data_IF_175258623747
#
_entry.id   IF_175258623747
#
_cell.length_a   1.000
_cell.length_b   1.000
_cell.length_c   1.000
_cell.angle_alpha   90.00
_cell.angle_beta   90.00
_cell.angle_gamma   90.00
#
_symmetry.space_group_name_H-M   'P 1'
#
loop_
_entity.id
_entity.type
_entity.pdbx_description
1 polymer ?
#
# COMPACT_ATOMS: atom_id res chain seq x y z
N UNK A 1 3.22 8.29 14.18
CA UNK A 1 4.58 8.34 14.68
C UNK A 1 4.62 7.83 15.67
N UNK A 2 5.75 6.47 16.06
CA UNK A 2 5.69 6.36 17.78
C UNK A 2 6.91 6.93 17.44
N UNK A 3 7.68 7.48 19.14
CA UNK A 3 8.92 8.26 19.91
C UNK A 3 9.00 7.54 20.66
N UNK A 4 9.87 6.21 21.30
CA UNK A 4 10.45 5.70 21.82
C UNK A 4 9.15 4.44 22.47
N UNK A 5 8.65 4.06 21.60
CA UNK A 5 7.21 3.40 22.25
C UNK A 5 5.97 3.64 22.11
N UNK A 6 6.10 5.39 22.04
CA UNK A 6 4.50 6.26 22.72
C UNK A 6 4.15 6.54 21.45
N UNK A 7 3.10 7.25 21.28
CA UNK A 7 2.65 7.37 20.15
C UNK A 7 2.51 9.16 20.41
N UNK A 8 3.24 9.76 19.39
CA UNK A 8 3.55 10.91 18.97
C UNK A 8 2.75 11.69 19.53
N UNK A 9 0.98 11.73 19.14
CA UNK A 9 0.11 12.40 19.25
C UNK A 9 -0.24 12.69 20.64
N UNK A 10 0.32 11.55 21.58
CA UNK A 10 -0.27 11.83 22.76
C UNK A 10 1.02 12.54 24.15
N UNK A 11 2.09 12.33 23.81
CA UNK A 11 3.44 13.26 23.94
C UNK A 11 2.77 14.50 23.65
N UNK A 12 2.49 14.90 22.77
CA UNK A 12 1.75 16.47 22.03
C UNK A 12 0.87 17.00 22.74
N UNK A 13 -0.34 16.12 22.97
CA UNK A 13 -1.02 16.65 24.39
C UNK A 13 -1.01 16.47 25.85
N UNK A 14 -0.11 16.43 25.80
CA UNK A 14 0.51 16.36 27.47
C UNK A 14 1.49 17.35 27.47
N UNK A 15 2.01 18.12 26.09
CA UNK A 15 2.16 19.62 26.02
C UNK A 15 3.84 19.35 26.25
N UNK A 16 3.91 18.20 25.97
CA UNK A 16 5.75 17.64 25.67
C UNK A 16 5.59 18.43 24.20
N UNK A 17 7.04 19.09 23.81
CA UNK A 17 7.61 19.08 22.61
C UNK A 17 8.11 17.98 21.87
N UNK A 18 7.55 17.88 20.70
CA UNK A 18 7.54 16.79 19.91
C UNK A 18 8.37 16.85 19.14
N UNK A 19 10.03 16.56 18.90
CA UNK A 19 10.28 16.87 17.61
C UNK A 19 10.11 15.81 16.76
N UNK A 20 9.35 15.84 16.04
CA UNK A 20 9.35 14.59 15.01
C UNK A 20 10.44 14.74 13.66
N UNK A 21 10.66 13.95 13.63
CA UNK A 21 12.26 13.08 12.68
C UNK A 21 11.65 13.76 11.27
N UNK A 22 12.07 14.75 10.33
CA UNK A 22 11.90 14.62 9.16
C UNK A 22 11.65 13.94 8.13
N UNK A 23 11.03 13.67 6.92
CA UNK A 23 10.68 12.09 6.37
C UNK A 23 11.07 12.91 4.75
N UNK A 24 11.63 12.16 4.03
CA UNK A 24 11.58 12.24 2.72
C UNK A 24 10.36 12.34 2.33
N UNK A 25 9.67 12.75 1.65
CA UNK A 25 8.61 11.79 0.56
C UNK A 25 8.91 12.45 -0.68
N UNK A 26 7.71 12.10 -1.15
CA UNK A 26 8.10 12.63 -2.89
C UNK A 26 6.48 12.84 -3.26
N UNK A 27 6.45 14.42 -4.00
CA UNK A 27 5.14 14.57 -4.53
C UNK A 27 5.22 14.94 -6.06
N UNK A 28 4.39 13.93 -6.39
CA UNK A 28 4.12 13.41 -8.09
C UNK A 28 3.81 14.74 -8.97
N UNK A 29 2.47 15.27 -8.04
CA UNK A 29 1.94 16.23 -8.88
C UNK A 29 0.83 17.11 -7.60
N UNK A 30 1.16 18.42 -7.62
CA UNK A 30 0.06 19.08 -7.77
C UNK A 30 -0.76 20.72 -8.22
N UNK A 31 -1.68 20.00 -8.28
CA UNK A 31 -2.66 21.17 -8.97
C UNK A 31 -3.99 21.77 -7.92
N UNK A 32 -3.74 23.17 -8.10
CA UNK A 32 -4.63 24.06 -8.23
C UNK A 32 -6.10 24.11 -9.06
N UNK A 33 -7.22 23.57 -7.96
CA UNK A 33 -8.87 23.06 -8.12
C UNK A 33 -9.58 24.51 -8.22
N UNK A 34 -9.39 25.02 -7.26
CA UNK A 34 -10.45 26.11 -6.47
C UNK A 34 -9.28 27.48 -5.81
N UNK A 35 -9.42 28.85 -5.91
CA UNK A 35 -9.69 29.42 -5.04
C UNK A 35 -10.06 30.49 -4.85
N UNK A 36 -11.23 30.70 -3.56
CA UNK A 36 -11.55 31.72 -3.48
C UNK A 36 -10.94 32.39 -1.66
N UNK A 37 -10.14 33.17 -1.81
CA UNK A 37 -9.82 34.06 -0.53
C UNK A 37 -10.87 33.67 0.67
N UNK A 38 -10.58 32.78 1.85
CA UNK A 38 -9.03 32.34 2.39
C UNK A 38 -9.02 31.02 1.70
N UNK A 39 -10.10 30.66 1.11
CA UNK A 39 -9.84 29.55 1.17
C UNK A 39 -9.14 28.98 -0.52
N UNK A 40 -8.17 27.74 -0.35
CA UNK A 40 -7.63 27.35 -1.49
C UNK A 40 -7.77 25.47 -1.48
N UNK A 41 -8.12 25.25 -2.49
CA UNK A 41 -8.07 23.12 -3.12
C UNK A 41 -7.70 22.82 -3.53
N UNK A 42 -6.98 21.99 -3.11
CA UNK A 42 -5.50 21.39 -4.13
C UNK A 42 -5.80 19.85 -4.26
N UNK A 43 -5.27 19.67 -5.26
CA UNK A 43 -5.35 17.78 -5.20
C UNK A 43 -3.91 17.68 -5.36
N UNK A 44 -3.27 16.63 -4.75
CA UNK A 44 -1.83 15.97 -4.56
C UNK A 44 -1.84 14.79 -5.35
N UNK A 45 -1.13 14.21 -6.04
CA UNK A 45 -0.40 13.46 -5.71
C UNK A 45 0.91 12.98 -5.07
N UNK A 46 1.43 11.98 -4.10
CA UNK A 46 2.00 11.97 -3.31
C UNK A 46 2.64 10.23 -2.64
N UNK A 47 3.55 10.11 -2.27
CA UNK A 47 4.46 9.25 -2.02
C UNK A 47 3.58 8.55 -0.62
N UNK A 48 3.81 7.39 0.17
CA UNK A 48 3.35 6.27 1.08
C UNK A 48 3.47 7.32 2.20
N UNK A 49 3.01 7.82 3.16
CA UNK A 49 3.52 7.95 4.38
C UNK A 49 3.15 10.53 4.06
N UNK A 50 3.06 10.59 3.40
CA UNK A 50 3.09 12.17 2.95
C UNK A 50 2.08 12.63 4.37
N UNK A 51 2.50 13.41 4.89
CA UNK A 51 1.22 14.84 6.01
C UNK A 51 1.14 15.44 5.24
N UNK A 52 -0.27 15.32 4.50
CA UNK A 52 -1.01 16.56 3.96
C UNK A 52 -0.81 18.22 4.58
N UNK A 53 -1.42 17.45 5.89
CA UNK A 53 -1.40 18.54 6.81
C UNK A 53 -0.44 19.17 7.16
N UNK A 54 0.71 18.81 6.80
CA UNK A 54 2.31 19.74 7.25
C UNK A 54 2.49 20.80 5.66
N UNK A 55 2.13 19.91 4.33
CA UNK A 55 2.41 20.59 2.71
C UNK A 55 1.32 22.33 3.16
N UNK A 56 -0.26 21.98 3.79
CA UNK A 56 -0.77 23.09 4.28
C UNK A 56 -0.17 23.91 5.00
N UNK A 57 0.44 23.71 5.96
CA UNK A 57 1.17 24.72 6.84
C UNK A 57 2.13 25.23 6.47
N UNK A 58 3.17 24.56 5.66
CA UNK A 58 4.48 24.74 5.27
C UNK A 58 4.13 26.32 4.33
N UNK A 59 3.01 25.94 3.52
CA UNK A 59 2.51 26.80 2.10
C UNK A 59 2.24 28.21 2.84
N UNK A 60 1.18 28.02 3.85
CA UNK A 60 0.65 29.33 4.88
C UNK A 60 1.58 29.91 5.48
N UNK A 61 3.19 29.18 6.14
CA UNK A 61 4.30 29.98 6.66
C UNK A 61 4.84 30.43 5.39
N UNK A 62 4.54 29.78 4.37
CA UNK A 62 5.57 30.49 2.84
C UNK A 62 4.89 31.77 2.65
N UNK A 63 3.01 31.46 2.82
CA UNK A 63 2.76 33.15 2.17
C UNK A 63 2.35 34.09 3.20
N UNK A 64 3.04 33.51 4.14
CA UNK A 64 2.84 34.63 5.22
C UNK A 64 1.47 34.87 5.96
N UNK A 65 0.97 33.90 5.77
CA UNK A 65 -1.00 34.30 6.21
C UNK A 65 -0.93 32.79 7.22
N UNK A 66 -0.07 31.81 7.31
CA UNK A 66 -0.51 31.12 7.99
C UNK A 66 -1.79 30.05 7.61
N UNK A 67 -2.03 28.27 7.39
CA UNK A 67 -2.85 28.01 6.80
C UNK A 67 -3.38 27.02 7.53
N UNK A 68 -4.70 25.86 7.70
CA UNK A 68 -4.71 25.03 8.14
C UNK A 68 -5.76 24.15 7.63
N UNK A 69 -5.44 23.10 7.62
CA UNK A 69 -6.92 21.92 6.58
C UNK A 69 -7.89 22.18 7.62
N UNK A 70 -9.29 22.60 6.37
CA UNK A 70 -10.33 22.16 6.82
C UNK A 70 -11.14 21.28 6.50
N UNK A 71 -10.79 20.54 4.93
CA UNK A 71 -10.90 19.37 4.52
C UNK A 71 -10.10 18.94 4.05
N UNK A 72 -10.58 17.29 3.78
CA UNK A 72 -9.18 16.26 3.46
C UNK A 72 -9.93 14.91 2.62
N UNK A 73 -10.01 14.94 1.34
CA UNK A 73 -10.90 13.55 0.70
C UNK A 73 -9.76 12.92 0.50
N UNK A 74 -9.49 11.29 0.96
CA UNK A 74 -8.57 10.73 0.03
C UNK A 74 -9.24 10.09 -1.58
N UNK A 75 -8.66 10.28 -2.45
CA UNK A 75 -9.81 9.99 -3.95
C UNK A 75 -9.23 8.61 -4.19
N UNK A 76 -7.47 8.31 -3.97
CA UNK A 76 -6.93 7.14 -4.52
C UNK A 76 -6.02 6.40 -3.61
N UNK A 77 -5.92 5.35 -3.49
CA UNK A 77 -4.32 4.63 -2.69
C UNK A 77 -4.17 3.35 -3.85
N UNK A 78 -3.11 4.09 -4.40
CA UNK A 78 -2.55 2.53 -5.64
C UNK A 78 -3.81 2.26 -6.43
N UNK A 79 -4.75 1.06 -6.59
CA UNK A 79 -5.20 1.16 -7.85
C UNK A 79 -6.80 1.03 -6.93
N UNK A 80 -7.01 1.02 -5.51
CA UNK A 80 -8.25 1.45 -4.81
C UNK A 80 -8.43 3.24 -4.94
N UNK A 81 -9.60 3.12 -5.68
CA UNK A 81 -10.65 4.65 -6.03
C UNK A 81 -11.44 4.95 -4.88
N UNK A 82 -11.80 6.08 -4.52
CA UNK A 82 -13.01 6.01 -3.77
C UNK A 82 -13.87 6.23 -4.49
N UNK A 83 -14.08 6.41 -6.01
CA UNK A 83 -15.89 5.48 -6.53
C UNK A 83 -15.61 4.34 -6.38
N UNK A 84 -14.85 3.60 -6.79
CA UNK A 84 -15.44 1.96 -6.03
C UNK A 84 -15.15 2.12 -4.57
N UNK A 85 -15.22 3.00 -3.75
CA UNK A 85 -15.25 2.24 -2.08
C UNK A 85 -16.77 2.22 -1.93
N UNK A 86 -16.92 1.10 -0.73
CA UNK A 86 -17.99 1.26 -0.65
C UNK A 86 -18.05 1.81 0.88
N UNK A 87 -19.64 2.36 1.05
CA UNK A 87 -19.73 3.01 2.57
C UNK A 87 -19.51 2.20 3.81
N UNK A 88 -19.20 2.78 4.71
CA UNK A 88 -18.72 1.35 6.05
C UNK A 88 -20.26 1.28 6.37
N UNK A 89 -21.26 2.37 6.46
CA UNK A 89 -22.51 1.93 6.97
C UNK A 89 -23.68 1.15 6.17
N UNK A 90 -22.63 0.30 5.29
CA UNK A 90 -23.69 -0.49 4.48
C UNK A 90 -22.71 -1.96 4.53
N UNK A 91 -22.04 -2.20 5.43
CA UNK A 91 -21.48 -2.96 5.65
C UNK A 91 -21.67 -4.00 6.72
N UNK A 92 -21.99 -5.14 7.00
CA UNK A 92 -22.20 -6.18 8.01
C UNK A 92 -22.05 -7.42 7.65
N UNK A 93 -21.76 -8.48 8.35
CA UNK A 93 -21.42 -9.74 8.59
C UNK A 93 -21.69 -10.29 7.27
N UNK A 94 -23.06 -10.30 6.92
CA UNK A 94 -23.69 -10.88 5.78
C UNK A 94 -22.86 -10.13 4.29
N UNK A 95 -23.18 -9.13 4.46
CA UNK A 95 -22.75 -8.14 2.93
C UNK A 95 -21.21 -8.17 2.89
N UNK A 96 -20.62 -7.98 4.15
CA UNK A 96 -18.56 -8.00 3.55
C UNK A 96 -18.75 -8.83 2.67
N UNK A 97 -18.78 -10.00 2.39
CA UNK A 97 -17.62 -11.36 1.91
C UNK A 97 -18.23 -10.83 1.04
N UNK A 98 -19.42 -10.35 0.04
CA UNK A 98 -19.58 -9.55 -0.91
C UNK A 98 -18.78 -8.49 -1.94
N UNK A 99 -18.12 -8.18 -0.50
CA UNK A 99 -17.62 -6.54 -1.17
C UNK A 99 -15.91 -6.89 -0.89
N UNK A 100 -15.39 -8.12 -0.62
CA UNK A 100 -14.31 -8.53 -0.64
C UNK A 100 -13.38 -8.06 -2.25
N UNK A 101 -12.36 -7.91 -2.67
CA UNK A 101 -11.94 -7.55 -3.70
C UNK A 101 -10.75 -8.78 -4.07
N UNK A 102 -10.36 -9.38 -5.00
CA UNK A 102 -9.12 -10.37 -4.78
C UNK A 102 -7.86 -9.36 -4.23
N UNK A 103 -6.94 -10.34 -2.80
CA UNK A 103 -5.89 -9.66 -2.53
C UNK A 103 -4.60 -9.82 -3.49
N UNK A 104 -4.70 -9.78 -4.83
CA UNK A 104 -3.66 -9.37 -6.03
C UNK A 104 -4.06 -8.47 -6.43
N UNK A 105 -5.02 -7.38 -6.13
CA UNK A 105 -5.75 -6.39 -6.29
C UNK A 105 -4.28 -5.43 -5.92
N UNK A 106 -3.53 -5.87 -4.20
CA UNK A 106 -3.11 -4.89 -3.78
C UNK A 106 -1.60 -4.89 -4.23
N UNK A 107 -1.41 -5.74 -5.18
CA UNK A 107 -0.31 -6.27 -5.85
C UNK A 107 0.03 -6.00 -7.02
N UNK A 108 -1.24 -5.90 -7.68
CA UNK A 108 -0.93 -5.79 -9.33
C UNK A 108 -0.18 -5.29 -10.19
N UNK A 109 0.78 -4.35 -9.99
CA UNK A 109 1.88 -3.77 -10.10
C UNK A 109 3.50 -5.08 -10.14
N UNK A 110 3.21 -5.93 -9.38
CA UNK A 110 4.33 -6.98 -9.37
C UNK A 110 4.34 -7.69 -10.55
N UNK A 111 5.80 -8.45 -10.87
CA UNK A 111 5.66 -9.27 -11.80
C UNK A 111 5.32 -10.51 -11.43
N UNK A 112 4.84 -11.54 -11.69
CA UNK A 112 3.86 -12.94 -11.40
C UNK A 112 4.35 -14.30 -12.16
N UNK A 113 4.54 -14.76 -12.17
CA UNK A 113 4.42 -16.28 -12.79
C UNK A 113 3.21 -16.58 -11.65
N UNK A 114 2.92 -18.12 -12.73
CA UNK A 114 1.81 -18.83 -12.61
C UNK A 114 2.41 -20.23 -11.88
N UNK A 115 2.54 -20.56 -10.58
CA UNK A 115 3.09 -21.61 -10.02
C UNK A 115 2.75 -23.31 -10.13
N UNK A 116 3.38 -24.10 -10.54
CA UNK A 116 3.17 -25.42 -10.69
C UNK A 116 2.53 -25.88 -9.19
N UNK A 117 1.26 -27.02 -9.45
CA UNK A 117 1.12 -28.03 -8.12
C UNK A 117 2.55 -28.49 -7.26
N UNK A 118 3.52 -28.96 -7.71
CA UNK A 118 4.34 -29.00 -7.38
C UNK A 118 5.20 -27.67 -6.59
N UNK A 119 5.55 -26.66 -7.68
CA UNK A 119 6.05 -25.33 -7.09
C UNK A 119 5.14 -24.60 -5.73
N UNK A 120 3.82 -24.89 -6.11
CA UNK A 120 3.09 -24.10 -4.87
C UNK A 120 3.04 -25.16 -3.53
N UNK A 121 3.28 -26.67 -3.52
CA UNK A 121 3.30 -27.18 -2.88
C UNK A 121 4.83 -27.13 -1.63
N UNK A 122 5.98 -26.73 -2.84
CA UNK A 122 7.29 -26.30 -2.46
C UNK A 122 7.40 -24.97 -1.59
N UNK A 123 6.42 -23.89 -2.04
CA UNK A 123 6.20 -22.77 -1.72
C UNK A 123 5.48 -22.29 -0.33
N UNK A 124 4.29 -23.61 -0.46
CA UNK A 124 3.43 -23.94 0.61
C UNK A 124 4.42 -24.16 2.19
N UNK A 125 5.22 -24.95 2.25
CA UNK A 125 6.31 -25.24 2.60
C UNK A 125 7.59 -24.51 2.91
N UNK A 126 7.27 -22.66 2.47
CA UNK A 126 8.20 -22.03 2.28
C UNK A 126 10.33 -22.74 1.73
N UNK A 127 9.97 -23.37 0.78
CA UNK A 127 11.22 -23.33 0.12
C UNK A 127 10.87 -22.60 -1.17
N UNK A 128 12.05 -23.14 -1.62
CA UNK A 128 12.44 -21.73 -3.05
C UNK A 128 12.11 -22.42 -4.28
N UNK A 129 11.65 -21.73 -5.16
CA UNK A 129 11.21 -22.33 -6.70
C UNK A 129 11.79 -22.00 -7.57
N UNK A 130 11.91 -22.52 -9.04
CA UNK A 130 12.37 -21.67 -10.20
C UNK A 130 11.71 -20.47 -10.23
N UNK A 131 11.96 -19.33 -10.61
CA UNK A 131 11.56 -17.94 -11.56
C UNK A 131 12.09 -18.37 -12.77
N UNK A 132 10.98 -18.10 -13.12
CA UNK A 132 10.90 -17.81 -15.37
C UNK A 132 9.54 -16.40 -15.45
N UNK A 133 9.42 -16.05 -14.93
CA UNK A 133 8.54 -14.78 -14.87
C UNK A 133 9.64 -13.49 -15.21
N UNK A 134 8.75 -12.24 -15.70
CA UNK A 134 9.52 -11.21 -15.83
C UNK A 134 10.56 -10.72 -14.91
N UNK A 135 11.57 -10.04 -15.14
CA UNK A 135 12.12 -9.05 -14.53
C UNK A 135 11.48 -8.12 -12.98
N UNK A 136 11.91 -7.90 -12.39
CA UNK A 136 11.12 -6.64 -11.64
C UNK A 136 12.27 -5.60 -11.83
N UNK A 137 11.77 -4.26 -11.92
CA UNK A 137 11.88 -3.23 -12.25
C UNK A 137 12.29 -1.82 -10.35
N UNK A 138 11.64 -2.73 -9.79
CA UNK A 138 11.44 -2.05 -8.58
C UNK A 138 11.92 -2.51 -7.09
N UNK A 139 12.66 -3.62 -7.58
CA UNK A 139 12.80 -4.79 -6.03
C UNK A 139 13.03 -5.98 -6.65
N UNK A 140 13.47 -6.90 -5.58
CA UNK A 140 13.22 -8.35 -5.68
C UNK A 140 11.86 -8.70 -6.07
N UNK A 141 10.96 -7.81 -5.17
CA UNK A 141 9.37 -8.37 -5.05
C UNK A 141 8.83 -8.76 -6.05
N UNK A 142 8.59 -9.92 -6.11
CA UNK A 142 7.27 -10.52 -7.17
C UNK A 142 6.01 -11.94 -6.58
N UNK A 143 5.13 -12.01 -7.00
CA UNK A 143 4.03 -12.28 -7.00
C UNK A 143 4.03 -14.77 -7.98
N UNK A 144 3.81 -15.39 -6.56
CA UNK A 144 3.34 -16.09 -7.42
C UNK A 144 1.51 -16.28 -7.77
N UNK A 145 1.31 -16.65 -8.32
CA UNK A 145 -0.41 -17.11 -8.58
C UNK A 145 -0.76 -18.95 -8.91
N UNK A 146 -2.16 -19.46 -8.16
CA UNK A 146 -2.27 -20.43 -8.84
C UNK A 146 -2.92 -20.61 -10.11
N UNK A 147 -3.21 -21.64 -10.51
CA UNK A 147 -3.53 -21.98 -12.19
C UNK A 147 -5.41 -21.02 -12.05
N UNK A 148 -5.93 -20.82 -10.91
CA UNK A 148 -7.22 -20.15 -11.20
C UNK A 148 -6.89 -18.37 -11.12
N UNK A 149 -5.65 -17.83 -11.03
CA UNK A 149 -4.82 -16.93 -11.26
C UNK A 149 -5.10 -16.04 -9.45
N UNK A 150 -5.55 -16.69 -8.45
CA UNK A 150 -5.42 -16.46 -7.25
C UNK A 150 -4.49 -16.23 -6.33
N UNK A 151 -3.71 -15.16 -5.99
CA UNK A 151 -2.69 -14.97 -5.04
C UNK A 151 -2.14 -16.01 -4.09
N UNK A 152 -1.08 -16.55 -4.28
CA UNK A 152 -0.40 -17.70 -3.74
C UNK A 152 0.52 -17.40 -2.88
N UNK A 153 1.75 -16.54 -3.16
CA UNK A 153 2.74 -16.22 -2.54
C UNK A 153 3.16 -14.45 -2.75
N UNK A 154 3.71 -13.92 -1.86
CA UNK A 154 4.63 -13.11 -1.92
C UNK A 154 5.87 -13.55 -1.80
N UNK A 155 7.18 -13.07 -3.03
CA UNK A 155 8.42 -13.16 -2.42
C UNK A 155 8.82 -12.18 -3.03
N UNK A 156 10.72 -12.80 -2.94
CA UNK A 156 11.51 -12.17 -3.55
C UNK A 156 12.53 -13.30 -4.74
N UNK A 157 12.72 -11.86 -5.50
CA UNK A 157 13.70 -12.88 -6.48
C UNK A 157 14.95 -13.08 -6.11
N UNK A 158 15.48 -14.35 -5.68
CA UNK A 158 16.78 -14.42 -5.49
C UNK A 158 17.74 -14.39 -7.66
N UNK A 159 17.94 -13.24 -7.84
CA UNK A 159 18.52 -12.43 -9.14
C UNK A 159 20.04 -13.79 -9.40
N UNK A 160 20.80 -14.00 -8.14
CA UNK A 160 21.49 -14.53 -8.41
C UNK A 160 21.41 -16.52 -8.20
N UNK A 161 20.28 -16.99 -7.94
CA UNK A 161 19.73 -18.38 -8.50
C UNK A 161 19.07 -18.58 -9.35
N UNK A 162 18.05 -17.27 -9.89
CA UNK A 162 16.86 -17.16 -10.46
C UNK A 162 15.74 -18.16 -9.88
N UNK A 163 15.58 -17.75 -8.53
CA UNK A 163 14.65 -18.68 -7.73
C UNK A 163 13.56 -17.34 -7.18
N UNK A 164 12.22 -17.93 -6.68
CA UNK A 164 11.58 -17.12 -6.04
C UNK A 164 11.25 -17.55 -4.60
N UNK A 165 11.65 -16.50 -3.70
CA UNK A 165 11.94 -17.16 -2.41
C UNK A 165 10.50 -16.57 -1.68
N UNK A 166 9.72 -18.02 -0.66
CA UNK A 166 8.70 -16.63 -0.21
C UNK A 166 8.89 -15.88 0.69
N UNK A 167 7.69 -14.91 1.09
CA UNK A 167 8.01 -14.16 2.01
C UNK A 167 6.43 -14.43 3.00
N UNK A 168 5.35 -14.46 2.39
CA UNK A 168 4.39 -14.43 2.70
C UNK A 168 3.76 -15.57 1.70
N UNK A 169 2.93 -16.98 2.26
CA UNK A 169 2.16 -17.33 1.65
C UNK A 169 0.69 -17.51 2.17
N UNK A 170 -0.25 -17.31 1.49
CA UNK A 170 -1.71 -17.24 1.32
C UNK A 170 -2.61 -18.80 1.03
N UNK A 171 -1.86 -19.76 0.76
CA UNK A 171 -2.47 -21.03 0.13
C UNK A 171 -2.76 -21.29 1.69
N UNK A 172 -3.76 -21.89 1.78
CA UNK A 172 -4.66 -22.64 3.63
C UNK A 172 -4.48 -23.64 2.96
N UNK A 173 -4.20 -24.57 1.94
CA UNK A 173 -3.75 -25.98 2.14
C UNK A 173 -2.53 -26.32 0.83
N UNK A 174 -2.17 -27.38 1.12
CA UNK A 174 -1.36 -27.81 -0.01
C UNK A 174 -2.16 -28.43 -1.19
N UNK A 175 -1.50 -27.68 -2.26
CA UNK A 175 -2.59 -28.23 -3.80
C UNK A 175 -2.61 -29.94 -4.03
N UNK A 176 -3.55 -30.28 -4.72
CA UNK A 176 -3.43 -31.48 -4.58
C UNK A 176 -2.42 -32.07 -5.24
N UNK A 177 -1.87 -33.04 -5.08
CA UNK A 177 -0.48 -33.86 -6.22
C UNK A 177 -1.80 -34.29 -6.94
N UNK A 178 -1.72 -33.88 -8.63
CA UNK A 178 -2.13 -34.75 -9.74
C UNK A 178 -1.40 -35.48 -10.40
N UNK A 179 -1.06 -36.93 -10.02
CA UNK A 179 0.03 -37.27 -10.35
C UNK A 179 0.11 -37.84 -12.31
#
# INVERSE_FOLDING_TARGET
VKIDGRRAYQLARAGQEVQLKSRIVEIDSVRLLDWQSPTLELEIVCSGGTYIRSIARDLGERLGCGAVMSGLVRTRVGPFSLEGAVPAESLDADTLSGQLVPALMAVAELPRQVGSAIELTEVFHGRRVPWSGPESSDGSAVVLVDAAGQLAALGELDAANGQFAPRQVFLDTPPVRTD
#
